data_IF_917228636245
#
_entry.id   IF_917228636245
#
_cell.length_a   1.000
_cell.length_b   1.000
_cell.length_c   1.000
_cell.angle_alpha   90.00
_cell.angle_beta   90.00
_cell.angle_gamma   90.00
#
_symmetry.space_group_name_H-M   'P 1'
#
loop_
_entity.id
_entity.type
_entity.pdbx_description
1 polymer ?
#
# COMPACT_ATOMS: atom_id res chain seq x y z
N UNK A 1 1.30 2.71 -10.46
CA UNK A 1 0.74 1.87 -8.94
C UNK A 1 1.52 0.51 -8.98
N UNK A 2 1.95 0.50 -7.80
CA UNK A 2 2.40 -0.73 -7.38
C UNK A 2 2.04 -1.44 -6.03
N UNK A 3 1.74 -2.64 -5.60
CA UNK A 3 1.82 -3.06 -4.47
C UNK A 3 3.30 -4.22 -4.04
N UNK A 4 3.34 -3.89 -2.41
CA UNK A 4 5.08 -5.29 -2.18
C UNK A 4 4.12 -6.46 -1.83
N UNK A 5 5.31 -7.31 -1.80
CA UNK A 5 5.16 -8.38 -1.42
C UNK A 5 4.75 -9.07 -0.40
N UNK A 6 3.82 -7.96 0.61
CA UNK A 6 3.57 -8.57 2.01
C UNK A 6 4.62 -7.74 3.05
N UNK A 7 3.76 -8.49 4.17
CA UNK A 7 4.88 -7.64 5.75
C UNK A 7 5.15 -9.47 5.78
N UNK A 8 6.04 -9.25 6.65
CA UNK A 8 7.02 -10.73 7.57
C UNK A 8 5.89 -10.77 8.60
N UNK A 9 5.88 -11.89 9.16
CA UNK A 9 5.85 -12.05 10.37
C UNK A 9 6.73 -12.25 11.71
N UNK A 10 6.43 -12.40 12.85
CA UNK A 10 7.91 -12.53 13.30
C UNK A 10 8.37 -13.78 13.43
N UNK A 11 8.04 -14.55 12.79
CA UNK A 11 8.61 -16.14 12.26
C UNK A 11 9.24 -16.00 10.92
N UNK A 12 9.11 -14.94 10.26
CA UNK A 12 9.99 -14.97 9.04
C UNK A 12 8.78 -15.16 8.12
N UNK A 13 7.94 -15.91 8.06
CA UNK A 13 6.80 -16.02 7.13
C UNK A 13 6.34 -14.99 6.60
N UNK A 14 6.18 -14.60 5.29
CA UNK A 14 5.63 -13.48 4.67
C UNK A 14 3.95 -13.87 4.52
N UNK A 15 3.66 -12.44 5.39
CA UNK A 15 1.90 -12.62 4.76
C UNK A 15 1.95 -11.39 3.65
N UNK A 16 0.85 -12.12 2.54
CA UNK A 16 0.75 -11.13 1.17
C UNK A 16 0.05 -9.85 1.56
N UNK A 17 -0.01 -9.25 0.21
CA UNK A 17 -0.88 -8.11 0.64
C UNK A 17 -2.24 -8.73 0.19
N UNK A 18 -2.97 -8.20 0.73
CA UNK A 18 -4.40 -8.53 0.06
C UNK A 18 -5.09 -7.10 -0.96
N UNK A 19 -4.04 -6.27 -0.75
CA UNK A 19 -4.19 -5.16 -2.27
C UNK A 19 -3.75 -5.84 -3.27
N UNK A 20 -3.80 -5.38 -4.59
CA UNK A 20 -3.25 -5.43 -5.69
C UNK A 20 -3.34 -4.44 -6.86
N UNK A 21 -2.14 -4.20 -7.27
CA UNK A 21 -1.87 -3.46 -8.84
C UNK A 21 -3.10 -3.23 -9.14
N UNK A 22 -3.16 -1.85 -9.15
CA UNK A 22 -4.61 -1.36 -10.03
C UNK A 22 -5.97 -1.19 -9.03
N UNK A 23 -5.71 -1.34 -7.96
CA UNK A 23 -7.24 -1.37 -7.17
C UNK A 23 -6.78 0.62 -6.97
N UNK A 24 -8.12 1.04 -6.73
CA UNK A 24 -8.23 2.39 -6.01
C UNK A 24 -8.93 2.16 -4.45
N UNK A 25 -8.50 2.44 -3.96
CA UNK A 25 -8.63 2.52 -2.26
C UNK A 25 -8.49 3.80 -1.27
N UNK A 26 -9.37 3.26 -0.50
CA UNK A 26 -9.03 4.25 1.03
C UNK A 26 -8.38 4.47 1.76
N UNK A 27 -7.95 5.33 2.06
CA UNK A 27 -6.50 5.60 3.05
C UNK A 27 -6.98 6.28 3.84
N UNK A 28 -6.40 6.99 5.36
CA UNK A 28 -6.45 7.87 6.35
C UNK A 28 -6.10 9.32 5.57
N UNK A 29 -6.23 10.38 6.27
CA UNK A 29 -6.30 11.57 5.49
C UNK A 29 -4.23 11.99 5.63
N UNK A 30 -3.95 11.32 6.97
CA UNK A 30 -2.53 11.80 7.22
C UNK A 30 -1.82 10.18 6.75
N UNK A 31 -2.11 9.68 6.22
CA UNK A 31 -1.48 8.20 6.20
C UNK A 31 -0.29 8.10 4.57
N UNK A 32 0.87 7.55 5.01
CA UNK A 32 1.88 7.56 3.97
C UNK A 32 3.04 8.77 3.91
N UNK A 33 3.91 8.24 3.04
CA UNK A 33 4.65 9.64 2.79
C UNK A 33 5.19 9.36 1.68
N UNK A 34 4.79 10.79 1.01
CA UNK A 34 5.47 11.23 -0.34
C UNK A 34 6.30 11.29 -0.73
N UNK A 35 6.96 10.34 -1.91
CA UNK A 35 7.96 10.42 -2.60
C UNK A 35 8.48 10.70 -4.15
N UNK A 36 9.47 11.27 -4.26
CA UNK A 36 9.77 10.97 -6.20
C UNK A 36 10.46 10.27 -6.40
N UNK A 37 10.11 9.60 -7.43
CA UNK A 37 10.89 8.60 -8.12
C UNK A 37 10.65 9.34 -9.54
N UNK A 38 11.83 8.83 -10.07
CA UNK A 38 11.83 9.44 -11.69
C UNK A 38 11.04 10.85 -11.86
N UNK A 39 10.88 11.80 -11.12
CA UNK A 39 10.31 12.96 -11.19
C UNK A 39 8.90 13.03 -10.96
N UNK A 40 8.33 11.42 -10.82
CA UNK A 40 6.66 11.60 -10.30
C UNK A 40 6.63 11.66 -9.05
N UNK A 41 5.52 12.50 -8.60
CA UNK A 41 5.12 11.97 -7.04
C UNK A 41 4.90 10.67 -6.88
N UNK A 42 4.98 10.27 -5.61
CA UNK A 42 3.81 8.57 -5.39
C UNK A 42 4.26 9.04 -3.80
N UNK A 43 2.60 8.25 -3.21
CA UNK A 43 2.48 8.15 -2.25
C UNK A 43 2.69 6.75 -1.77
N UNK A 44 3.92 6.57 -1.08
CA UNK A 44 3.98 5.20 -0.29
C UNK A 44 3.10 4.56 0.79
N UNK A 45 2.57 3.93 1.35
CA UNK A 45 2.23 4.01 2.76
C UNK A 45 2.03 2.35 3.17
N UNK A 46 1.67 1.96 4.21
CA UNK A 46 1.55 0.44 4.56
C UNK A 46 -0.07 -0.21 4.30
N UNK A 47 0.02 -1.34 4.37
CA UNK A 47 -1.16 -1.62 4.10
C UNK A 47 -2.45 -1.72 5.12
N UNK A 48 -1.47 -1.57 6.00
CA UNK A 48 -2.15 -1.41 7.52
C UNK A 48 -3.14 0.15 7.62
N UNK A 49 -2.39 1.26 7.05
CA UNK A 49 -3.07 2.53 6.62
C UNK A 49 -4.29 2.47 5.62
N UNK A 50 -4.36 1.27 5.06
CA UNK A 50 -5.69 0.82 3.92
C UNK A 50 -7.20 0.87 4.82
N UNK A 51 -8.20 1.44 4.77
CA UNK A 51 -9.18 1.74 5.20
C UNK A 51 -10.03 0.30 4.57
N UNK A 52 -10.32 0.77 2.78
CA UNK A 52 -10.62 -0.49 2.46
C UNK A 52 -10.61 0.11 1.03
N UNK A 53 -11.06 -1.43 0.11
CA UNK A 53 -10.72 -1.55 -1.52
C UNK A 53 -12.33 -0.64 -2.11
N UNK A 54 -12.18 0.42 -2.74
CA UNK A 54 -13.63 0.54 -3.56
C UNK A 54 -13.56 -0.09 -4.73
N UNK A 55 -14.82 -0.58 -4.85
CA UNK A 55 -15.73 -1.58 -6.32
C UNK A 55 -16.26 -0.03 -6.78
N UNK A 56 -15.80 -0.39 -8.30
CA UNK A 56 -17.63 0.01 -9.33
C UNK A 56 -18.29 -1.00 -9.45
#
# INVERSE_FOLDING_TARGET
>A
MAAGPGKMDKNGVRIPMEVRTGQKVLFGKYAGTEIKIDGLEHLIMREDDIIGVVKE
#
